data_IF_552403331796
#
_entry.id   IF_552403331796
#
_cell.length_a   1.000
_cell.length_b   1.000
_cell.length_c   1.000
_cell.angle_alpha   90.00
_cell.angle_beta   90.00
_cell.angle_gamma   90.00
#
_symmetry.space_group_name_H-M   'P 1'
#
loop_
_entity.id
_entity.type
_entity.pdbx_description
1 polymer ?
#
# COMPACT_ATOMS: atom_id res chain seq x y z
N UNK A 1 1.14 9.24 9.34
CA UNK A 1 0.73 9.36 7.98
C UNK A 1 -0.81 9.45 8.07
N UNK A 2 -1.93 9.00 8.60
CA UNK A 2 -3.09 9.26 8.46
C UNK A 2 -3.75 10.18 8.93
N UNK A 3 -3.37 10.42 10.01
CA UNK A 3 -3.83 12.66 10.23
C UNK A 3 -3.35 13.32 9.87
N UNK A 4 -1.87 13.15 8.96
CA UNK A 4 -1.14 14.19 8.12
C UNK A 4 -1.89 14.24 7.48
N UNK A 5 -2.68 13.08 6.36
CA UNK A 5 -2.99 13.72 5.05
C UNK A 5 -4.59 13.78 5.27
N UNK A 6 -5.35 13.70 6.61
CA UNK A 6 -6.27 14.56 6.85
C UNK A 6 -6.20 16.28 7.22
N UNK A 7 -5.05 15.89 7.63
CA UNK A 7 -4.78 17.69 7.61
C UNK A 7 -4.90 18.37 6.40
N UNK A 8 -3.95 17.73 5.68
CA UNK A 8 -3.35 18.14 3.87
C UNK A 8 -4.81 18.33 3.43
N UNK A 9 -5.70 16.98 3.53
CA UNK A 9 -6.93 17.55 2.29
C UNK A 9 -7.79 18.10 3.33
N UNK A 10 -8.20 18.67 4.61
CA UNK A 10 -8.77 19.27 5.21
C UNK A 10 -8.59 21.09 4.60
N UNK A 11 -6.92 21.05 4.69
CA UNK A 11 -6.65 22.72 4.56
C UNK A 11 -6.56 23.14 3.22
N UNK A 12 -6.58 22.18 2.07
CA UNK A 12 -6.20 22.35 0.94
C UNK A 12 -7.69 22.12 0.51
N UNK A 13 -8.69 21.54 0.91
CA UNK A 13 -10.35 21.89 0.57
C UNK A 13 -10.62 22.96 1.23
N UNK A 14 -10.23 22.99 2.26
CA UNK A 14 -10.97 24.37 3.26
C UNK A 14 -10.53 25.92 2.47
N UNK A 15 -8.92 25.72 2.53
CA UNK A 15 -8.35 27.14 1.70
C UNK A 15 -9.04 27.37 0.28
N UNK A 16 -9.47 26.40 -0.63
CA UNK A 16 -9.86 26.34 -1.87
C UNK A 16 -11.12 27.19 -1.62
N UNK A 17 -11.57 26.89 -0.81
CA UNK A 17 -13.36 26.87 -0.43
C UNK A 17 -13.47 28.54 -0.16
N UNK A 18 -12.19 28.82 0.76
CA UNK A 18 -11.96 30.00 1.11
C UNK A 18 -11.89 31.20 0.06
N UNK A 19 -10.72 30.73 -0.42
CA UNK A 19 -10.45 31.47 -2.03
C UNK A 19 -11.67 31.34 -3.01
N UNK A 20 -12.23 30.34 -2.97
CA UNK A 20 -13.62 30.70 -4.05
C UNK A 20 -14.46 31.56 -3.51
N UNK A 21 -14.62 31.89 -2.15
CA UNK A 21 -15.75 33.19 -1.57
C UNK A 21 -15.23 34.41 -2.24
N UNK A 22 -14.06 34.78 -2.27
CA UNK A 22 -13.33 35.91 -2.55
C UNK A 22 -13.19 36.33 -4.28
N UNK A 23 -12.96 35.08 -4.63
CA UNK A 23 -12.74 34.49 -6.36
C UNK A 23 -13.42 33.86 -6.55
N UNK A 24 -14.72 33.87 -7.20
CA UNK A 24 -15.25 32.48 -8.58
C UNK A 24 -14.39 31.96 -8.89
N UNK A 25 -13.88 32.54 -10.01
CA UNK A 25 -12.93 31.61 -10.37
C UNK A 25 -11.72 30.40 -9.80
N UNK A 26 -11.95 30.82 -8.67
CA UNK A 26 -10.88 30.02 -7.45
C UNK A 26 -10.95 28.33 -7.59
N UNK A 27 -12.21 28.65 -7.53
CA UNK A 27 -13.35 27.03 -7.74
C UNK A 27 -13.05 26.69 -8.71
N UNK A 28 -12.29 26.20 -10.06
CA UNK A 28 -11.76 25.64 -10.68
C UNK A 28 -10.82 24.83 -10.62
N UNK A 29 -9.70 25.33 -8.89
CA UNK A 29 -8.90 24.52 -8.46
C UNK A 29 -9.22 22.88 -8.18
N UNK A 30 -10.70 22.94 -7.44
CA UNK A 30 -11.00 21.58 -7.19
C UNK A 30 -11.18 20.48 -8.54
N UNK A 31 -11.58 20.93 -9.51
CA UNK A 31 -11.27 20.16 -10.80
C UNK A 31 -9.79 19.19 -10.89
N UNK A 32 -9.10 20.16 -10.34
CA UNK A 32 -7.81 19.28 -10.11
C UNK A 32 -7.32 18.69 -8.77
N UNK A 33 -7.71 19.28 -7.44
CA UNK A 33 -7.46 19.03 -6.25
C UNK A 33 -8.41 17.80 -5.63
N UNK A 34 -9.54 17.64 -6.09
CA UNK A 34 -10.54 16.73 -5.68
C UNK A 34 -10.55 15.30 -6.36
N UNK A 35 -10.20 14.92 -7.38
CA UNK A 35 -9.34 13.62 -8.01
C UNK A 35 -8.03 13.13 -6.99
N UNK A 36 -7.16 14.10 -7.01
CA UNK A 36 -6.49 13.97 -5.89
C UNK A 36 -6.93 13.26 -4.16
N UNK A 37 -7.63 14.26 -3.82
CA UNK A 37 -8.40 14.00 -2.20
C UNK A 37 -9.11 12.52 -2.50
N UNK A 38 -9.35 12.13 -3.65
CA UNK A 38 -10.24 11.69 -3.69
C UNK A 38 -9.49 9.97 -3.92
N UNK A 39 -8.29 10.01 -4.45
CA UNK A 39 -7.73 8.67 -4.91
C UNK A 39 -6.90 8.86 -3.30
N UNK A 40 -6.54 9.81 -2.58
CA UNK A 40 -5.67 9.81 -1.37
C UNK A 40 -6.85 9.03 0.06
N UNK A 41 -8.16 9.35 0.10
CA UNK A 41 -9.13 9.06 0.54
C UNK A 41 -9.43 7.54 0.57
N UNK A 42 -9.45 6.97 -0.63
CA UNK A 42 -9.78 5.81 -1.61
C UNK A 42 -8.40 5.12 -0.61
N UNK A 43 -7.09 5.39 -0.75
CA UNK A 43 -5.82 5.09 -0.36
C UNK A 43 -5.82 4.13 0.91
N UNK A 44 -6.52 5.65 1.61
CA UNK A 44 -6.99 5.54 3.69
C UNK A 44 -7.77 4.70 4.01
N UNK A 45 -9.02 4.14 2.68
CA UNK A 45 -10.36 3.40 2.88
C UNK A 45 -9.27 1.65 2.61
N UNK A 46 -8.22 1.68 1.24
CA UNK A 46 -7.90 0.85 0.82
C UNK A 46 -6.80 0.13 1.78
N UNK A 47 -6.81 0.50 3.18
CA UNK A 47 -5.79 -0.03 4.08
C UNK A 47 -5.74 -1.86 4.10
N UNK A 48 -6.72 -2.68 3.64
CA UNK A 48 -6.70 -4.00 3.33
C UNK A 48 -5.46 -4.97 2.32
N UNK A 49 -4.63 -4.03 1.41
CA UNK A 49 -4.07 -4.65 0.76
C UNK A 49 -2.60 -4.64 0.33
N UNK A 50 -2.01 -3.67 1.43
CA UNK A 50 -0.70 -2.91 1.56
C UNK A 50 0.38 -3.99 2.00
N UNK A 51 0.23 -4.38 3.52
CA UNK A 51 0.69 -5.15 4.09
C UNK A 51 1.24 -6.67 4.19
N UNK A 52 -0.09 -7.32 3.18
CA UNK A 52 0.20 -8.51 3.06
C UNK A 52 1.06 -8.87 2.08
N UNK A 53 1.89 -7.81 1.27
CA UNK A 53 2.37 -7.70 -0.28
C UNK A 53 4.03 -7.72 -0.10
N UNK A 54 4.81 -6.80 0.54
CA UNK A 54 5.87 -6.70 0.89
C UNK A 54 6.76 -7.63 1.61
N UNK A 55 6.18 -8.85 1.96
CA UNK A 55 7.01 -9.70 2.08
C UNK A 55 6.60 -11.20 1.71
N UNK A 56 5.79 -11.50 0.57
CA UNK A 56 5.56 -13.13 0.46
C UNK A 56 6.48 -13.47 -0.21
N UNK A 57 7.65 -13.10 -0.53
CA UNK A 57 8.10 -13.78 -1.70
C UNK A 57 9.68 -14.16 -1.20
N UNK A 58 10.19 -14.00 -0.22
CA UNK A 58 11.28 -14.41 0.68
C UNK A 58 11.02 -15.86 1.31
N UNK A 59 10.17 -15.76 1.54
CA UNK A 59 9.77 -17.44 2.15
C UNK A 59 9.44 -18.42 1.38
N UNK A 60 9.19 -18.52 0.16
CA UNK A 60 9.05 -19.24 -0.97
C UNK A 60 10.13 -19.51 -1.41
N UNK A 61 11.42 -19.03 -1.69
CA UNK A 61 12.44 -19.48 -2.28
C UNK A 61 13.04 -19.81 -0.91
N UNK A 62 13.04 -20.00 0.13
CA UNK A 62 13.90 -20.75 1.06
C UNK A 62 13.49 -22.37 1.76
N UNK A 63 12.42 -21.96 1.44
CA UNK A 63 11.69 -23.48 1.70
C UNK A 63 11.99 -24.60 0.47
N UNK A 64 11.68 -23.85 -0.47
CA UNK A 64 12.19 -25.49 -2.30
C UNK A 64 13.39 -25.30 -2.59
N UNK A 65 14.54 -24.29 -1.67
CA UNK A 65 16.08 -24.78 -1.83
C UNK A 65 16.24 -25.69 -0.34
N UNK A 66 15.69 -25.52 0.86
CA UNK A 66 15.68 -26.91 1.63
C UNK A 66 15.03 -27.54 1.62
N UNK A 67 14.40 -28.57 1.02
CA UNK A 67 13.34 -29.48 0.43
C UNK A 67 14.10 -30.51 -0.43
N UNK A 68 14.76 -29.69 -1.33
CA UNK A 68 15.87 -30.03 -3.28
C UNK A 68 16.88 -30.96 -1.67
N UNK A 69 17.43 -29.95 -1.16
CA UNK A 69 18.73 -30.69 -0.27
C UNK A 69 18.78 -31.83 0.37
N UNK A 70 17.53 -32.30 1.07
CA UNK A 70 17.16 -33.31 2.16
C UNK A 70 16.69 -34.16 0.89
N UNK A 71 16.42 -34.17 -0.23
CA UNK A 71 15.42 -35.10 -0.74
C UNK A 71 16.45 -35.84 -1.59
N UNK A 72 17.85 -35.04 -2.25
CA UNK A 72 19.18 -35.66 -2.54
C UNK A 72 19.79 -36.34 -1.56
N UNK A 73 19.77 -36.77 -0.29
CA UNK A 73 20.60 -37.01 0.56
C UNK A 73 20.18 -38.78 1.32
N UNK A 74 18.82 -38.45 0.97
CA UNK A 74 18.34 -39.93 1.88
C UNK A 74 17.39 -40.72 1.04
N UNK A 75 17.27 -41.87 0.37
CA UNK A 75 17.64 -42.78 1.02
C UNK A 75 17.99 -44.20 0.25
N UNK A 76 19.51 -44.02 0.38
CA UNK A 76 20.53 -44.88 -0.33
C UNK A 76 21.20 -45.96 0.89
N UNK A 77 21.22 -45.69 2.23
CA UNK A 77 22.16 -45.85 3.29
C UNK A 77 21.04 -46.17 4.68
N UNK A 78 20.32 -47.04 4.18
CA UNK A 78 19.42 -48.00 5.47
C UNK A 78 19.81 -49.50 5.60
N UNK A 79 21.18 -49.43 6.16
CA UNK A 79 21.53 -51.06 6.13
C UNK A 79 20.16 -51.70 7.30
N UNK A 80 19.33 -52.40 6.75
CA UNK A 80 18.50 -53.26 7.70
C UNK A 80 19.49 -54.66 8.41
N UNK A 81 20.44 -54.17 9.27
CA UNK A 81 20.89 -54.99 10.09
C UNK A 81 20.70 -54.76 11.43
#
# INVERSE_FOLDING_TARGET
MRKQFLLFSLVTVGGTAAAGYLWTPALWAYVIFAPIVLLGLFDMLQTRRTIVRNFPILGRVLDFTQCWSITTMAPAEIPLT
#
